data_IF_953060206007
#
_entry.id   IF_953060206007
#
_cell.length_a   1.000
_cell.length_b   1.000
_cell.length_c   1.000
_cell.angle_alpha   90.00
_cell.angle_beta   90.00
_cell.angle_gamma   90.00
#
_symmetry.space_group_name_H-M   'P 1'
#
loop_
_entity.id
_entity.type
_entity.pdbx_description
1 polymer ?
#
# COMPACT_ATOMS: atom_id res chain seq x y z
N UNK A 1 3.61 20.63 12.85
CA UNK A 1 4.99 21.46 13.21
C UNK A 1 6.10 20.22 13.49
N UNK A 2 7.55 20.51 13.23
CA UNK A 2 8.60 20.26 13.05
C UNK A 2 8.71 19.17 14.35
N UNK A 3 8.92 19.91 16.05
CA UNK A 3 8.84 19.09 16.82
C UNK A 3 8.20 18.05 17.54
N UNK A 4 7.03 17.62 16.53
CA UNK A 4 6.32 17.08 17.04
C UNK A 4 6.47 15.49 17.23
N UNK A 5 6.44 14.40 18.30
CA UNK A 5 6.50 12.98 17.78
C UNK A 5 5.78 12.26 17.33
N UNK A 6 5.79 11.26 17.07
CA UNK A 6 5.37 10.17 15.75
C UNK A 6 3.72 10.02 16.09
N UNK A 7 3.33 10.44 17.23
CA UNK A 7 2.17 10.09 18.22
C UNK A 7 1.29 11.46 18.24
N UNK A 8 2.00 12.56 18.13
CA UNK A 8 1.67 13.97 18.41
C UNK A 8 1.18 14.38 16.64
N UNK A 9 1.51 13.86 15.75
CA UNK A 9 1.71 14.01 14.60
C UNK A 9 0.33 13.02 13.69
N UNK A 10 0.31 11.45 14.34
CA UNK A 10 -0.78 10.79 14.08
C UNK A 10 -2.24 11.68 14.77
N UNK A 11 -2.41 11.91 16.41
CA UNK A 11 -2.93 12.73 16.93
C UNK A 11 -4.05 13.45 16.27
N UNK A 12 -3.17 14.45 15.77
CA UNK A 12 -3.16 15.82 15.08
C UNK A 12 -4.13 15.29 13.16
N UNK A 13 -3.71 14.45 12.80
CA UNK A 13 -4.44 13.85 12.12
C UNK A 13 -5.76 12.88 11.77
N UNK A 14 -5.66 12.42 12.83
CA UNK A 14 -6.88 11.83 13.42
C UNK A 14 -8.18 12.54 14.03
N UNK A 15 -7.84 13.52 14.59
CA UNK A 15 -8.71 14.69 15.39
C UNK A 15 -8.97 15.33 13.87
N UNK A 16 -8.35 16.35 13.11
CA UNK A 16 -8.61 16.70 11.92
C UNK A 16 -9.59 15.69 10.59
N UNK A 17 -9.25 14.35 10.75
CA UNK A 17 -10.07 13.75 9.98
C UNK A 17 -11.76 13.95 10.80
N UNK A 18 -11.18 13.29 12.18
CA UNK A 18 -12.78 13.42 12.62
C UNK A 18 -13.88 14.75 12.22
N UNK A 19 -12.59 16.02 12.40
CA UNK A 19 -13.83 17.19 12.47
C UNK A 19 -14.04 16.84 10.85
N UNK A 20 -13.27 16.54 9.73
CA UNK A 20 -13.80 16.59 8.21
C UNK A 20 -14.77 15.78 8.21
N UNK A 21 -14.98 14.13 8.58
CA UNK A 21 -15.80 13.43 8.92
C UNK A 21 -17.22 13.81 9.42
N UNK A 22 -17.20 14.75 10.44
CA UNK A 22 -18.64 14.94 11.41
C UNK A 22 -19.47 16.14 10.48
N UNK A 23 -18.34 16.91 9.81
CA UNK A 23 -19.16 17.99 9.09
C UNK A 23 -19.84 17.21 7.51
N UNK A 24 -19.12 16.42 7.15
CA UNK A 24 -19.56 15.32 6.07
C UNK A 24 -20.51 15.27 5.93
N UNK A 25 -21.95 15.55 4.95
CA UNK A 25 -23.27 14.89 4.54
C UNK A 25 -23.27 13.66 5.04
N UNK A 26 -23.72 13.06 5.89
CA UNK A 26 -23.53 11.52 6.02
C UNK A 26 -25.19 11.26 5.76
N UNK A 27 -26.33 11.98 5.66
CA UNK A 27 -27.55 11.82 4.78
C UNK A 27 -27.24 11.30 3.25
N UNK A 28 -26.37 11.69 2.70
CA UNK A 28 -26.12 11.34 1.21
C UNK A 28 -26.13 9.55 1.25
N UNK A 29 -27.35 9.19 0.30
CA UNK A 29 -27.30 7.83 0.27
C UNK A 29 -25.81 6.83 -0.47
N UNK A 30 -24.97 7.65 -1.02
CA UNK A 30 -23.54 7.35 -2.04
C UNK A 30 -23.05 6.92 -0.64
N UNK A 31 -22.59 6.30 0.73
CA UNK A 31 -21.70 6.30 2.09
C UNK A 31 -22.43 4.79 1.79
N UNK A 32 -22.37 3.76 0.78
CA UNK A 32 -22.48 2.73 0.90
C UNK A 32 -21.42 1.68 1.74
N UNK A 33 -20.40 2.53 2.27
CA UNK A 33 -19.91 1.75 2.89
C UNK A 33 -20.11 1.87 4.65
N UNK A 34 -19.80 0.35 5.35
CA UNK A 34 -19.71 0.00 6.98
C UNK A 34 -18.86 0.32 7.48
N UNK A 35 -17.82 0.65 7.04
CA UNK A 35 -16.23 1.65 7.47
C UNK A 35 -15.63 2.22 6.45
N UNK A 36 -15.03 3.14 7.68
CA UNK A 36 -13.79 3.89 7.10
C UNK A 36 -12.64 3.47 7.99
N UNK A 37 -11.31 3.43 6.88
CA UNK A 37 -10.48 2.96 7.57
C UNK A 37 -9.12 3.18 7.16
N UNK A 38 -8.20 3.51 7.68
CA UNK A 38 -6.77 4.97 7.65
C UNK A 38 -6.21 4.26 8.38
N UNK A 39 -4.61 3.95 7.54
CA UNK A 39 -3.69 3.48 7.99
C UNK A 39 -2.27 4.58 8.12
N UNK A 40 -1.95 5.19 9.16
CA UNK A 40 -0.48 5.76 9.29
C UNK A 40 0.33 4.82 9.33
N UNK A 41 1.58 5.15 8.58
CA UNK A 41 2.89 4.44 8.40
C UNK A 41 4.05 5.52 8.92
N UNK A 42 4.75 5.50 10.11
CA UNK A 42 6.41 6.48 10.10
C UNK A 42 7.05 6.04 10.74
N UNK A 43 8.10 6.74 11.07
CA UNK A 43 9.38 6.38 12.27
C UNK A 43 8.91 7.28 13.21
N UNK A 44 9.16 6.71 14.59
CA UNK A 44 9.21 7.21 16.08
C UNK A 44 10.95 8.07 15.93
N UNK A 45 10.98 8.88 17.15
CA UNK A 45 12.38 9.59 17.25
C UNK A 45 13.69 8.56 17.42
N UNK A 46 13.13 7.53 17.46
CA UNK A 46 14.49 6.10 17.80
C UNK A 46 14.87 5.34 16.47
N UNK A 47 14.04 6.08 14.92
CA UNK A 47 14.09 5.24 14.03
C UNK A 47 13.15 4.35 13.46
N UNK A 48 12.51 3.51 14.35
CA UNK A 48 11.83 2.56 14.56
C UNK A 48 10.22 2.63 14.19
N UNK A 49 10.05 1.72 13.04
CA UNK A 49 8.58 1.74 12.18
C UNK A 49 7.66 1.58 13.03
N UNK A 50 6.74 3.08 12.76
CA UNK A 50 5.38 2.95 13.69
C UNK A 50 4.33 2.83 12.86
N UNK A 51 3.33 2.06 13.32
CA UNK A 51 2.11 1.89 12.46
C UNK A 51 0.84 2.34 13.32
N UNK A 52 0.17 2.81 12.87
CA UNK A 52 -1.46 2.95 13.33
C UNK A 52 -2.28 2.90 12.75
N UNK A 53 -3.75 2.53 13.34
CA UNK A 53 -4.75 1.84 12.26
C UNK A 53 -5.89 3.02 13.32
N UNK A 54 -6.88 3.45 12.54
CA UNK A 54 -8.05 4.25 12.98
C UNK A 54 -9.18 3.85 11.76
N UNK A 55 -10.42 3.54 12.78
CA UNK A 55 -11.25 2.74 12.01
C UNK A 55 -12.67 3.62 12.38
N UNK A 56 -13.40 4.16 11.57
CA UNK A 56 -14.76 4.23 12.24
C UNK A 56 -16.01 3.35 11.51
N UNK A 57 -17.09 3.47 12.48
CA UNK A 57 -17.93 2.18 12.44
C UNK A 57 -19.32 2.95 12.11
N UNK A 58 -19.94 2.72 11.08
CA UNK A 58 -21.30 3.48 10.64
C UNK A 58 -22.54 2.99 12.00
N UNK A 59 -22.51 1.69 11.90
CA UNK A 59 -23.24 0.85 12.72
C UNK A 59 -23.54 1.68 14.31
N UNK A 60 -22.06 2.00 14.88
CA UNK A 60 -21.86 2.61 16.11
C UNK A 60 -21.56 4.07 16.04
N UNK A 61 -21.24 4.55 15.14
CA UNK A 61 -20.80 5.67 14.71
C UNK A 61 -19.45 6.36 15.59
N UNK A 62 -18.43 5.50 15.82
CA UNK A 62 -17.58 5.56 16.68
C UNK A 62 -16.43 5.41 15.85
N UNK A 63 -15.12 6.50 16.59
CA UNK A 63 -13.75 5.66 16.29
C UNK A 63 -13.28 5.32 17.15
N UNK A 64 -12.27 4.35 16.53
CA UNK A 64 -11.36 3.65 17.08
C UNK A 64 -10.05 3.82 16.50
N UNK A 65 -8.64 3.95 17.35
CA UNK A 65 -7.62 3.38 16.81
C UNK A 65 -6.50 2.64 18.15
N UNK A 66 -5.59 1.89 16.95
CA UNK A 66 -4.88 1.10 17.99
C UNK A 66 -3.36 1.25 17.15
N UNK A 67 -2.31 0.94 17.66
CA UNK A 67 -1.08 0.39 17.16
C UNK A 67 -1.15 -1.02 16.49
N UNK A 68 -0.05 -1.05 15.35
CA UNK A 68 -0.01 -2.19 14.74
C UNK A 68 1.52 -2.72 15.08
N UNK A 69 1.52 -3.98 15.39
CA UNK A 69 2.72 -4.85 16.13
C UNK A 69 3.08 -5.25 14.32
N UNK A 70 4.91 -5.22 13.94
CA UNK A 70 5.47 -5.85 13.24
C UNK A 70 5.75 -6.94 13.88
N UNK A 71 5.87 -7.91 12.32
CA UNK A 71 6.18 -9.45 12.11
C UNK A 71 8.28 -8.92 12.47
N UNK A 72 8.45 -10.18 12.83
CA UNK A 72 10.01 -10.48 12.33
C UNK A 72 10.33 -10.66 11.32
N UNK A 73 9.40 -10.68 10.48
CA UNK A 73 9.88 -11.20 9.05
C UNK A 73 8.84 -10.09 8.22
N UNK A 74 9.18 -10.54 6.82
CA UNK A 74 8.44 -9.76 5.88
C UNK A 74 7.07 -10.50 5.48
N UNK A 75 5.91 -10.11 5.66
CA UNK A 75 4.58 -10.03 5.68
C UNK A 75 3.67 -9.19 5.76
N UNK A 76 2.22 -9.91 5.17
CA UNK A 76 0.97 -8.71 5.13
C UNK A 76 0.46 -8.29 6.91
N UNK A 77 1.05 -7.30 7.16
CA UNK A 77 0.61 -6.94 8.59
C UNK A 77 -0.86 -6.74 8.39
N UNK A 78 -1.71 -6.27 7.85
CA UNK A 78 -3.22 -6.46 7.46
C UNK A 78 -3.41 -5.61 6.35
N UNK A 79 -4.78 -6.63 5.98
CA UNK A 79 -5.65 -5.96 4.78
C UNK A 79 -6.48 -5.95 4.74
N UNK A 80 -6.88 -3.95 4.28
CA UNK A 80 -8.31 -3.39 4.12
C UNK A 80 -8.85 -3.44 2.71
N UNK A 81 -10.31 -2.93 2.84
CA UNK A 81 -10.78 -2.72 1.75
C UNK A 81 -11.49 -3.93 1.38
N UNK A 82 -12.41 -4.07 0.26
CA UNK A 82 -13.83 -4.65 -0.35
C UNK A 82 -12.80 -5.91 -1.01
N UNK A 83 -11.54 -5.44 -1.44
CA UNK A 83 -10.94 -6.97 -2.22
C UNK A 83 -9.98 -7.62 -1.28
N UNK A 84 -10.72 -7.59 0.17
CA UNK A 84 -9.86 -8.11 1.31
C UNK A 84 -9.84 -9.62 1.20
N UNK A 85 -11.68 -10.32 1.41
CA UNK A 85 -10.85 -11.75 1.00
C UNK A 85 -10.36 -12.51 -0.24
N UNK A 86 -10.53 -12.25 -1.78
CA UNK A 86 -9.99 -12.60 -2.46
C UNK A 86 -8.60 -12.05 -2.17
N UNK A 87 -7.51 -11.26 -1.91
CA UNK A 87 -6.16 -10.89 -1.65
C UNK A 87 -5.56 -12.38 -0.33
N UNK A 88 -6.78 -12.37 0.69
CA UNK A 88 -6.19 -13.07 1.70
C UNK A 88 -6.23 -14.38 1.18
N UNK A 89 -7.00 -14.91 0.41
CA UNK A 89 -7.64 -16.34 -0.57
C UNK A 89 -6.67 -16.76 -1.02
N UNK A 90 -5.79 -15.64 -1.77
CA UNK A 90 -4.79 -15.91 -2.96
C UNK A 90 -3.55 -16.16 -2.26
N UNK A 91 -3.58 -14.89 -0.93
CA UNK A 91 -2.18 -14.86 -0.44
C UNK A 91 -1.61 -15.97 0.66
N UNK A 92 -2.79 -17.41 0.52
CA UNK A 92 -2.56 -18.94 1.06
C UNK A 92 -1.31 -19.22 0.39
N UNK A 93 -1.47 -19.14 -0.98
CA UNK A 93 -0.32 -20.11 -2.30
C UNK A 93 1.42 -19.22 -1.99
N UNK A 94 0.75 -18.08 -1.90
CA UNK A 94 2.09 -17.37 -2.02
C UNK A 94 2.53 -17.80 -0.59
N UNK A 95 2.09 -17.90 0.75
CA UNK A 95 2.82 -18.02 1.89
C UNK A 95 3.84 -19.24 2.05
N UNK A 96 3.00 -20.31 1.38
CA UNK A 96 3.25 -21.96 1.03
C UNK A 96 4.52 -21.42 -0.17
N UNK A 97 5.13 -20.33 -0.87
CA UNK A 97 6.03 -20.96 -1.92
C UNK A 97 7.16 -20.33 -1.30
N UNK A 98 8.41 -20.69 -1.95
CA UNK A 98 9.93 -20.78 -1.57
C UNK A 98 10.30 -18.84 -1.37
N UNK A 99 9.29 -18.39 -1.85
CA UNK A 99 10.01 -16.64 -2.14
C UNK A 99 9.00 -16.22 -0.45
N UNK A 100 8.30 -17.45 0.22
CA UNK A 100 7.35 -16.49 1.34
C UNK A 100 8.36 -15.60 2.36
N UNK A 101 7.29 -14.68 2.77
CA UNK A 101 8.02 -13.97 3.98
C UNK A 101 8.78 -13.06 3.23
N UNK A 102 9.04 -12.65 2.42
CA UNK A 102 9.53 -11.42 1.25
C UNK A 102 8.28 -10.18 0.93
N UNK A 103 8.81 -9.00 1.14
CA UNK A 103 7.63 -7.42 0.59
C UNK A 103 7.43 -8.19 -0.61
N UNK A 104 8.21 -9.05 -1.84
CA UNK A 104 8.03 -9.11 -3.24
C UNK A 104 6.87 -10.14 -3.50
N UNK A 105 6.66 -11.47 -2.31
CA UNK A 105 6.09 -11.95 -2.58
C UNK A 105 4.66 -11.60 -2.31
N UNK A 106 4.74 -10.67 -0.97
CA UNK A 106 3.27 -9.79 -1.04
C UNK A 106 2.90 -8.64 -1.34
N UNK A 107 3.75 -7.92 -2.76
CA UNK A 107 3.57 -6.93 -3.44
C UNK A 107 2.97 -8.06 -4.98
N UNK A 108 4.29 -9.33 -5.11
CA UNK A 108 3.14 -9.67 -6.09
C UNK A 108 1.76 -10.29 -6.06
N UNK A 109 1.57 -10.75 -4.70
CA UNK A 109 0.39 -11.33 -4.84
C UNK A 109 -1.26 -10.34 -4.49
N UNK A 110 -0.27 -9.08 -4.41
CA UNK A 110 -1.00 -7.75 -4.34
C UNK A 110 -1.72 -7.15 -5.79
N UNK A 111 -0.96 -7.38 -6.89
CA UNK A 111 -0.61 -7.38 -7.98
C UNK A 111 -1.59 -8.16 -9.15
N UNK A 112 -1.28 -9.10 -8.50
CA UNK A 112 -1.94 -10.38 -9.13
C UNK A 112 -3.07 -10.54 -8.85
N UNK A 113 -3.58 -10.26 -7.56
CA UNK A 113 -5.24 -9.95 -7.15
C UNK A 113 -5.84 -9.03 -7.67
N UNK A 114 -5.19 -7.45 -8.01
CA UNK A 114 -5.75 -6.43 -8.91
C UNK A 114 -5.78 -7.14 -10.34
N UNK A 115 -5.03 -7.81 -10.72
CA UNK A 115 -5.18 -8.27 -12.37
C UNK A 115 -6.98 -9.30 -12.14
N UNK A 116 -7.03 -9.93 -10.98
CA UNK A 116 -8.22 -11.45 -11.27
C UNK A 116 -9.04 -9.86 -10.64
N UNK A 117 -9.21 -9.61 -9.84
CA UNK A 117 -10.20 -8.59 -9.19
C UNK A 117 -11.68 -8.70 -9.56
N UNK A 118 -12.54 -9.17 -8.72
CA UNK A 118 -13.97 -9.01 -9.18
C UNK A 118 -14.70 -8.19 -8.62
N UNK A 119 -14.47 -7.52 -7.75
CA UNK A 119 -15.04 -6.01 -7.12
C UNK A 119 -14.89 -5.25 -7.76
N UNK A 120 -15.80 -4.76 -8.39
CA UNK A 120 -16.06 -3.24 -9.38
C UNK A 120 -16.05 -2.08 -8.73
N UNK A 121 -15.44 -1.92 -7.14
CA UNK A 121 -15.01 -0.91 -6.50
C UNK A 121 -13.15 -1.33 -6.00
N UNK A 122 -12.89 -2.22 -6.40
CA UNK A 122 -11.23 -2.44 -6.21
C UNK A 122 -10.58 -2.90 -7.54
N UNK A 123 -9.61 -2.25 -7.72
CA UNK A 123 -8.88 -2.30 -9.30
C UNK A 123 -7.91 -0.67 -9.87
N UNK A 124 -7.32 -0.92 -10.84
CA UNK A 124 -6.64 -0.25 -11.32
C UNK A 124 -5.30 -0.99 -11.06
N UNK A 125 -4.11 0.52 -11.58
CA UNK A 125 -2.30 0.16 -11.20
C UNK A 125 -2.59 0.11 -9.92
N UNK A 126 -1.40 -0.68 -9.45
CA UNK A 126 -1.18 -1.06 -7.83
C UNK A 126 -0.03 0.39 -7.61
N UNK A 127 -0.07 0.86 -6.61
CA UNK A 127 0.32 2.21 -5.59
C UNK A 127 1.50 1.82 -5.11
N UNK A 128 2.37 1.85 -4.64
CA UNK A 128 3.65 1.84 -3.80
C UNK A 128 4.83 2.56 -3.31
N UNK A 129 4.49 2.59 -1.70
CA UNK A 129 5.45 3.75 -1.07
C UNK A 129 6.27 2.99 0.22
N UNK A 130 7.48 3.35 0.04
CA UNK A 130 8.45 2.51 0.68
C UNK A 130 8.87 3.41 1.77
N UNK A 131 8.97 3.24 2.50
CA UNK A 131 9.00 3.68 4.03
C UNK A 131 10.59 2.58 5.09
N UNK A 132 11.80 3.93 4.88
CA UNK A 132 13.05 3.31 5.09
C UNK A 132 13.06 3.67 6.58
N UNK A 133 14.30 3.03 7.29
CA UNK A 133 14.84 3.28 8.53
C UNK A 133 15.58 4.50 8.38
N UNK A 134 16.33 4.96 7.61
CA UNK A 134 17.32 5.28 7.17
C UNK A 134 17.86 6.24 6.26
N UNK A 135 16.82 5.94 5.15
CA UNK A 135 16.33 7.32 3.83
C UNK A 135 14.99 7.74 4.32
N UNK A 136 14.85 8.37 3.86
CA UNK A 136 13.19 9.42 3.23
C UNK A 136 12.04 8.57 2.59
N UNK A 137 10.51 8.38 3.02
CA UNK A 137 9.91 7.77 2.24
C UNK A 137 9.99 7.68 0.96
N UNK A 138 9.87 6.85 0.21
CA UNK A 138 9.68 6.94 -1.50
C UNK A 138 8.29 6.42 -2.00
N UNK A 139 7.84 6.99 -3.19
CA UNK A 139 6.91 6.67 -4.11
C UNK A 139 7.59 5.75 -4.96
N UNK A 140 7.34 4.91 -5.46
CA UNK A 140 7.63 4.30 -6.62
C UNK A 140 6.97 4.28 -7.87
N UNK A 141 6.89 4.57 -8.82
CA UNK A 141 7.18 4.34 -10.38
C UNK A 141 6.53 2.69 -10.52
N UNK A 142 5.35 2.27 -11.16
CA UNK A 142 5.15 0.85 -11.22
C UNK A 142 4.81 0.99 -12.97
N UNK A 143 5.41 -0.15 -13.30
CA UNK A 143 5.20 -0.89 -14.91
C UNK A 143 3.75 -2.09 -14.22
N UNK A 144 3.23 -1.38 -14.95
CA UNK A 144 2.13 -2.14 -15.05
C UNK A 144 1.14 -2.93 -16.35
N UNK A 145 1.29 -4.05 -16.96
CA UNK A 145 0.64 -4.76 -18.22
C UNK A 145 1.06 -3.67 -18.98
N UNK A 146 2.62 -3.58 -19.07
CA UNK A 146 3.22 -2.48 -20.36
C UNK A 146 3.20 -1.54 -20.11
N UNK A 147 2.45 -0.60 -18.91
CA UNK A 147 2.17 0.88 -18.90
C UNK A 147 2.65 1.33 -17.72
N UNK A 148 2.93 2.69 -17.68
CA UNK A 148 3.83 3.10 -16.57
C UNK A 148 2.37 3.86 -15.61
N UNK A 149 3.00 4.04 -14.24
CA UNK A 149 1.70 4.61 -13.11
C UNK A 149 1.99 5.27 -12.59
N UNK A 150 2.33 6.28 -11.76
CA UNK A 150 2.85 7.38 -10.66
C UNK A 150 1.76 7.75 -9.82
N UNK A 151 1.46 7.00 -8.95
CA UNK A 151 0.48 7.19 -7.47
C UNK A 151 -1.20 7.03 -8.57
N UNK A 152 -1.06 5.91 -9.04
CA UNK A 152 -2.38 5.23 -9.74
C UNK A 152 -2.41 5.53 -10.69
N UNK A 153 -1.85 6.84 -11.51
CA UNK A 153 -2.09 7.45 -12.50
C UNK A 153 -1.37 7.39 -13.53
N UNK A 154 -1.68 6.78 -15.00
CA UNK A 154 -0.77 6.59 -16.10
C UNK A 154 -0.23 7.75 -16.56
N UNK A 155 1.15 7.49 -16.98
CA UNK A 155 2.27 8.39 -17.39
C UNK A 155 2.45 8.66 -18.52
N UNK A 156 3.06 9.55 -19.34
CA UNK A 156 3.08 9.39 -20.66
C UNK A 156 4.74 8.24 -20.92
N UNK A 157 4.91 7.67 -21.81
CA UNK A 157 5.98 6.98 -22.12
C UNK A 157 7.17 7.64 -22.27
N UNK A 158 7.39 9.07 -22.93
CA UNK A 158 8.15 10.36 -23.74
C UNK A 158 8.53 10.89 -21.92
N UNK A 159 8.29 10.90 -21.31
CA UNK A 159 8.61 11.66 -20.05
C UNK A 159 9.25 11.05 -19.51
N UNK A 160 11.25 11.44 -19.13
CA UNK A 160 11.57 10.94 -18.39
C UNK A 160 11.51 11.75 -16.90
N UNK A 161 11.30 10.49 -15.77
CA UNK A 161 11.03 10.94 -14.39
C UNK A 161 12.59 10.21 -13.52
N UNK A 162 13.16 10.89 -13.77
CA UNK A 162 14.89 11.00 -13.35
C UNK A 162 15.03 10.26 -11.56
N UNK A 163 14.16 10.77 -10.73
CA UNK A 163 14.32 10.46 -9.42
C UNK A 163 12.71 9.68 -8.88
N UNK A 164 12.86 9.24 -10.17
CA UNK A 164 11.43 7.88 -9.66
C UNK A 164 12.10 6.68 -10.04
N UNK A 165 12.45 5.56 -8.87
CA UNK A 165 12.45 4.37 -8.89
C UNK A 165 10.78 3.65 -9.40
N UNK A 166 11.73 2.73 -10.23
CA UNK A 166 10.59 1.94 -11.41
C UNK A 166 10.46 0.62 -10.56
N UNK A 167 9.38 -0.12 -10.64
CA UNK A 167 9.16 -1.26 -10.10
C UNK A 167 7.92 -2.10 -11.27
N UNK A 168 8.26 -2.90 -11.54
CA UNK A 168 7.50 -4.17 -12.40
C UNK A 168 6.43 -4.94 -11.29
N UNK A 169 5.45 -5.68 -11.77
CA UNK A 169 4.66 -6.56 -10.92
C UNK A 169 5.41 -7.69 -9.95
N UNK A 170 6.76 -7.80 -10.69
CA UNK A 170 7.57 -8.73 -9.89
C UNK A 170 8.04 -8.34 -8.99
N UNK A 171 8.23 -6.89 -8.43
CA UNK A 171 8.73 -6.13 -7.70
C UNK A 171 10.42 -5.80 -7.89
N UNK A 172 10.85 -5.90 -9.01
CA UNK A 172 11.95 -5.87 -9.66
C UNK A 172 11.79 -4.62 -10.53
N UNK A 173 13.58 -3.68 -10.28
CA UNK A 173 14.03 -2.57 -10.85
C UNK A 173 14.30 -2.47 -12.12
N UNK A 174 12.96 -1.82 -12.44
CA UNK A 174 13.14 -1.32 -14.22
C UNK A 174 14.03 -0.27 -14.65
N UNK A 175 14.31 -0.14 -15.73
CA UNK A 175 14.04 1.52 -15.96
C UNK A 175 13.10 1.66 -16.59
N UNK A 176 12.59 3.15 -16.56
CA UNK A 176 11.36 3.72 -16.30
C UNK A 176 10.84 3.92 -17.51
N UNK A 177 11.92 4.24 -19.03
CA UNK A 177 11.54 4.24 -20.39
C UNK A 177 11.25 2.89 -21.43
N UNK A 178 12.21 2.21 -21.04
CA UNK A 178 11.99 0.79 -21.94
C UNK A 178 11.35 0.14 -21.13
N UNK A 179 10.98 0.10 -19.53
CA UNK A 179 9.81 -0.97 -19.15
C UNK A 179 10.67 -1.86 -18.99
N UNK A 180 11.81 -2.08 -19.50
CA UNK A 180 12.82 -3.35 -18.51
C UNK A 180 13.65 -3.54 -17.52
N UNK A 181 13.47 -4.23 -17.25
CA UNK A 181 14.13 -5.01 -15.74
C UNK A 181 15.66 -4.45 -16.13
N UNK A 182 16.33 -3.90 -15.22
CA UNK A 182 17.63 -3.33 -15.05
C UNK A 182 18.96 -4.73 -14.89
N UNK A 183 19.79 -4.13 -15.92
CA UNK A 183 20.50 -5.36 -16.34
C UNK A 183 21.42 -5.71 -14.49
N UNK A 184 21.81 -4.83 -13.65
CA UNK A 184 22.44 -5.00 -12.52
C UNK A 184 20.72 -5.54 -11.22
N UNK A 185 19.98 -5.42 -11.91
CA UNK A 185 18.66 -5.38 -10.63
C UNK A 185 19.07 -6.79 -10.32
N UNK A 186 18.29 -7.27 -9.13
CA UNK A 186 17.82 -8.76 -8.83
C UNK A 186 16.80 -9.71 -9.71
N UNK A 187 17.11 -11.00 -10.58
CA UNK A 187 15.45 -11.26 -10.81
C UNK A 187 14.75 -11.82 -9.88
N UNK A 188 13.74 -11.44 -10.06
CA UNK A 188 12.87 -11.88 -9.25
C UNK A 188 11.80 -12.90 -9.73
N UNK A 189 12.06 -14.51 -9.48
CA UNK A 189 10.80 -15.32 -10.17
C UNK A 189 9.80 -15.11 -9.58
N UNK A 190 8.52 -15.14 -10.47
CA UNK A 190 7.42 -15.41 -9.67
C UNK A 190 7.31 -16.70 -8.68
N UNK A 191 6.71 -16.20 -7.24
CA UNK A 191 6.56 -17.20 -6.51
C UNK A 191 5.73 -18.01 -6.87
N UNK A 192 5.11 -18.30 -7.41
CA UNK A 192 3.56 -19.39 -7.77
C UNK A 192 4.13 -20.32 -9.28
N UNK A 193 5.17 -19.84 -9.64
CA UNK A 193 6.37 -20.92 -11.15
C UNK A 193 7.03 -21.96 -10.40
N UNK A 194 6.96 -22.68 -10.48
CA UNK A 194 7.97 -23.78 -9.80
C UNK A 194 8.80 -24.67 -11.12
#
# INVERSE_FOLDING_TARGET
EPDWTCKQKFQAVVNKLIQIFNNYPKEVQSITADTLQIIHASRDENQNFFCQKMEWWKSTNKWTSGTIEFTDHSDKLFVLGSGKTEFLEKFKKYAESENQKTSRAVFHCFTDTLATMTDKYCGGAPQLVGLYRIDNAKFFGIIHENKRYLHGVQVDDLINFNNVEWRNELFEVCDGITMKRNKDAQRQPNPLLH
#
